data_IF_771986933430
#
_entry.id   IF_771986933430
#
_cell.length_a   1.000
_cell.length_b   1.000
_cell.length_c   1.000
_cell.angle_alpha   90.00
_cell.angle_beta   90.00
_cell.angle_gamma   90.00
#
_symmetry.space_group_name_H-M   'P 1'
#
loop_
_entity.id
_entity.type
_entity.pdbx_description
1 polymer ?
#
# COMPACT_ATOMS: atom_id res chain seq x y z
N UNK A 1 1.40 -36.64 -8.60
CA UNK A 1 0.58 -35.80 -7.56
C UNK A 1 1.66 -35.09 -6.37
N UNK A 2 2.95 -34.99 -6.29
CA UNK A 2 4.09 -34.66 -5.53
C UNK A 2 4.28 -33.49 -6.19
N UNK A 3 4.58 -33.45 -7.75
CA UNK A 3 5.31 -31.93 -7.80
C UNK A 3 4.00 -30.72 -7.70
N UNK A 4 2.91 -30.46 -7.14
CA UNK A 4 1.96 -29.83 -7.10
C UNK A 4 2.13 -29.16 -5.84
N UNK A 5 2.30 -30.42 -4.94
CA UNK A 5 2.24 -29.98 -3.35
C UNK A 5 3.81 -29.74 -3.11
N UNK A 6 4.79 -29.79 -3.67
CA UNK A 6 6.15 -29.14 -3.49
C UNK A 6 6.07 -28.12 -4.14
N UNK A 7 5.61 -27.20 -5.15
CA UNK A 7 5.31 -26.02 -5.74
C UNK A 7 4.43 -25.32 -4.14
N UNK A 8 3.61 -26.00 -3.58
CA UNK A 8 2.43 -25.16 -2.75
C UNK A 8 3.02 -25.30 -1.50
N UNK A 9 4.28 -26.15 -1.15
CA UNK A 9 4.65 -25.94 0.31
C UNK A 9 5.76 -24.77 -0.06
N UNK A 10 6.67 -24.31 -1.14
CA UNK A 10 7.83 -23.72 -1.57
C UNK A 10 6.39 -22.33 -1.47
N UNK A 11 5.87 -22.28 -2.45
CA UNK A 11 4.95 -20.74 -2.29
C UNK A 11 4.69 -20.64 -0.76
N UNK A 12 4.23 -21.43 -0.09
CA UNK A 12 3.38 -21.28 1.60
C UNK A 12 4.86 -20.62 2.42
N UNK A 13 5.64 -21.21 2.14
CA UNK A 13 7.19 -20.74 2.82
C UNK A 13 7.88 -19.55 2.50
N UNK A 14 7.70 -19.02 1.16
CA UNK A 14 7.75 -17.96 0.58
C UNK A 14 6.68 -16.80 1.10
N UNK A 15 5.67 -17.33 1.37
CA UNK A 15 4.57 -16.26 1.79
C UNK A 15 4.80 -15.96 3.49
N UNK A 16 5.44 -17.12 4.05
CA UNK A 16 5.35 -16.48 5.32
C UNK A 16 6.70 -15.95 5.26
N UNK A 17 7.98 -16.12 5.13
CA UNK A 17 8.82 -14.98 5.00
C UNK A 17 8.57 -13.98 4.48
N UNK A 18 7.94 -13.53 3.75
CA UNK A 18 7.28 -12.18 3.07
C UNK A 18 6.21 -11.58 4.25
N UNK A 19 5.29 -12.50 5.20
CA UNK A 19 4.62 -11.71 5.82
C UNK A 19 5.51 -11.46 7.31
N UNK A 20 6.62 -12.30 7.52
CA UNK A 20 7.71 -11.99 8.69
C UNK A 20 8.24 -10.64 8.38
N UNK A 21 8.93 -10.85 7.32
CA UNK A 21 9.24 -9.58 6.72
C UNK A 21 9.17 -8.43 7.25
N UNK A 22 7.76 -8.24 6.09
CA UNK A 22 7.09 -6.64 6.06
C UNK A 22 6.49 -6.69 7.63
N UNK A 23 5.79 -7.40 8.45
CA UNK A 23 5.18 -7.54 9.42
C UNK A 23 6.03 -6.77 10.77
N UNK A 24 7.10 -7.62 10.99
CA UNK A 24 8.12 -7.47 12.42
C UNK A 24 8.57 -6.03 11.82
N UNK A 25 9.27 -5.53 10.97
CA UNK A 25 9.94 -4.26 11.04
C UNK A 25 8.99 -3.22 10.88
N UNK A 26 7.46 -3.15 10.25
CA UNK A 26 6.98 -2.14 9.88
C UNK A 26 6.27 -2.13 11.29
N UNK A 27 5.89 -3.17 12.00
CA UNK A 27 5.08 -2.83 13.62
C UNK A 27 6.43 -1.59 14.35
N UNK A 28 7.95 -2.31 14.39
CA UNK A 28 8.60 -1.28 14.64
C UNK A 28 8.64 0.00 14.13
N UNK A 29 9.03 0.21 13.02
CA UNK A 29 9.00 1.30 12.29
C UNK A 29 7.43 2.18 12.83
N UNK A 30 6.33 1.39 12.89
CA UNK A 30 5.17 2.04 12.81
C UNK A 30 4.53 3.05 14.51
N UNK A 31 5.52 2.21 15.65
CA UNK A 31 5.57 2.40 16.74
C UNK A 31 6.60 3.89 16.65
N UNK A 32 7.54 3.99 16.38
CA UNK A 32 8.34 5.60 16.40
C UNK A 32 7.33 6.42 15.30
N UNK A 33 6.76 6.44 14.13
CA UNK A 33 6.32 7.00 13.56
C UNK A 33 4.35 7.25 14.10
N UNK A 34 4.03 6.35 14.80
CA UNK A 34 2.57 6.73 15.41
C UNK A 34 3.05 7.98 16.40
N UNK A 35 4.10 8.27 17.48
CA UNK A 35 4.60 9.01 18.54
C UNK A 35 5.13 9.98 17.94
N UNK A 36 5.83 10.48 16.55
CA UNK A 36 5.83 11.08 15.51
C UNK A 36 4.57 12.10 15.11
N UNK A 37 3.71 11.13 14.37
CA UNK A 37 2.78 11.85 13.98
C UNK A 37 1.55 12.47 15.34
N UNK A 38 1.44 12.29 16.16
CA UNK A 38 1.19 12.82 17.69
C UNK A 38 1.52 13.79 18.36
N UNK A 39 3.24 14.16 18.15
CA UNK A 39 3.55 15.19 18.15
C UNK A 39 3.89 16.31 17.25
N UNK A 40 4.32 15.90 15.59
CA UNK A 40 3.99 17.11 14.72
C UNK A 40 2.36 16.82 13.84
N UNK A 41 2.37 18.21 13.76
CA UNK A 41 0.68 18.49 12.86
C UNK A 41 1.05 18.03 11.67
N UNK A 42 2.41 18.54 11.09
CA UNK A 42 2.24 18.31 9.79
C UNK A 42 2.67 17.06 9.61
N UNK A 43 2.82 15.96 10.00
CA UNK A 43 3.28 14.37 10.18
C UNK A 43 2.60 13.98 9.30
N UNK A 44 1.06 13.66 9.55
CA UNK A 44 -0.21 12.98 9.18
C UNK A 44 -0.20 13.29 7.24
N UNK A 45 -0.15 14.27 7.14
CA UNK A 45 -0.33 14.74 5.88
C UNK A 45 1.46 14.00 5.33
N UNK A 46 2.19 14.23 5.76
CA UNK A 46 3.64 13.87 5.45
C UNK A 46 3.40 12.73 5.30
N UNK A 47 2.81 11.42 6.55
CA UNK A 47 2.75 10.25 6.45
C UNK A 47 1.94 9.52 5.41
N UNK A 48 0.78 10.25 4.45
CA UNK A 48 0.04 9.93 3.59
C UNK A 48 0.89 10.23 2.30
N UNK A 49 1.15 11.11 2.16
CA UNK A 49 2.25 11.57 0.58
C UNK A 49 3.47 10.45 0.90
N UNK A 50 4.11 10.04 1.99
CA UNK A 50 5.37 9.24 1.93
C UNK A 50 4.66 7.37 1.45
N UNK A 51 3.57 7.60 2.32
CA UNK A 51 2.87 6.11 1.73
C UNK A 51 2.61 5.92 0.27
N UNK A 52 1.93 7.18 0.09
CA UNK A 52 1.60 7.00 -1.46
C UNK A 52 3.08 6.89 -2.59
N UNK A 53 3.56 7.64 -1.91
CA UNK A 53 5.26 7.66 -2.68
C UNK A 53 6.50 5.99 -2.46
N UNK A 54 6.07 5.83 -1.08
CA UNK A 54 6.42 4.32 -0.75
C UNK A 54 6.11 3.00 -1.86
N UNK A 55 4.31 3.21 -1.86
CA UNK A 55 3.53 1.95 -3.20
C UNK A 55 4.08 2.85 -4.27
N UNK A 56 4.27 3.45 -4.88
CA UNK A 56 5.21 3.88 -6.21
C UNK A 56 6.27 3.43 -6.52
N UNK A 57 7.39 3.38 -5.35
CA UNK A 57 8.45 2.54 -5.38
C UNK A 57 8.43 0.87 -5.58
N UNK A 58 7.20 0.50 -4.55
CA UNK A 58 7.05 -0.89 -4.84
C UNK A 58 6.34 -1.62 -6.00
N UNK A 59 5.35 -0.79 -6.42
CA UNK A 59 5.13 -1.13 -7.77
C UNK A 59 6.50 -0.90 -8.70
N UNK A 60 7.37 -0.14 -8.98
CA UNK A 60 8.15 -0.31 -9.72
C UNK A 60 9.20 -1.02 -9.70
N UNK A 61 9.70 -1.04 -8.55
CA UNK A 61 10.35 -2.78 -8.02
C UNK A 61 9.57 -4.05 -8.81
N UNK A 62 8.43 -4.46 -8.32
CA UNK A 62 8.06 -5.15 -8.82
C UNK A 62 7.67 -5.42 -10.26
N UNK A 63 8.00 -4.20 -11.38
CA UNK A 63 8.00 -4.22 -12.36
C UNK A 63 9.25 -4.84 -13.16
N UNK A 64 9.90 -4.20 -12.23
CA UNK A 64 12.17 -4.77 -12.52
C UNK A 64 11.65 -6.47 -12.29
N UNK A 65 11.05 -6.64 -11.17
CA UNK A 65 11.42 -8.00 -10.53
C UNK A 65 10.63 -8.82 -11.87
N UNK A 66 9.48 -8.58 -12.41
CA UNK A 66 8.83 -8.96 -13.24
C UNK A 66 9.38 -9.19 -14.53
N UNK A 67 10.55 -8.03 -14.99
CA UNK A 67 11.37 -8.16 -16.07
C UNK A 67 12.49 -8.85 -16.15
N UNK A 68 12.50 -8.96 -14.63
CA UNK A 68 14.14 -10.28 -14.58
C UNK A 68 13.61 -11.38 -13.89
N UNK A 69 12.54 -11.98 -14.77
CA UNK A 69 11.72 -13.24 -14.75
C UNK A 69 12.66 -14.74 -14.47
N UNK A 70 13.90 -14.89 -14.84
CA UNK A 70 14.94 -15.70 -14.64
C UNK A 70 16.10 -15.54 -13.23
N UNK A 71 15.00 -14.57 -12.39
CA UNK A 71 16.10 -14.59 -10.61
C UNK A 71 14.79 -15.41 -10.31
N UNK A 72 15.74 -15.87 -8.81
CA UNK A 72 14.89 -16.18 -7.78
C UNK A 72 14.01 -15.25 -7.42
N UNK A 73 12.91 -15.96 -6.84
CA UNK A 73 11.81 -15.31 -6.08
C UNK A 73 11.90 -14.90 -4.84
N UNK A 74 13.22 -14.98 -4.31
CA UNK A 74 13.34 -14.19 -3.07
C UNK A 74 13.32 -12.75 -3.59
N UNK A 75 14.11 -12.38 -4.84
CA UNK A 75 14.02 -10.80 -5.10
C UNK A 75 12.95 -10.33 -4.81
N UNK A 76 11.59 -10.72 -4.87
CA UNK A 76 10.16 -9.85 -4.61
C UNK A 76 10.57 -9.61 -2.88
N UNK A 77 10.93 -9.82 -2.29
CA UNK A 77 11.02 -9.56 -0.64
C UNK A 77 12.08 -8.05 -0.87
N UNK A 78 12.51 -7.96 -1.87
CA UNK A 78 13.17 -6.43 -1.39
C UNK A 78 12.15 -5.50 -2.13
N UNK A 79 10.70 -5.86 -2.76
CA UNK A 79 9.55 -4.42 -3.02
C UNK A 79 9.56 -4.31 -1.30
N UNK A 80 8.90 -4.96 -0.63
CA UNK A 80 8.83 -5.05 0.91
C UNK A 80 9.77 -3.75 1.61
N UNK A 81 11.07 -3.45 1.34
CA UNK A 81 12.02 -2.75 1.74
C UNK A 81 11.21 -1.24 2.18
N UNK A 82 10.98 -0.94 0.86
CA UNK A 82 10.52 0.60 1.06
C UNK A 82 9.07 0.95 1.59
N UNK A 83 8.29 -0.03 1.59
CA UNK A 83 7.20 -0.29 2.67
C UNK A 83 7.18 -0.24 3.63
N UNK A 84 8.34 -0.75 4.73
CA UNK A 84 8.65 -0.98 5.80
C UNK A 84 9.16 0.31 6.54
N UNK A 85 9.55 1.50 5.81
CA UNK A 85 10.21 2.64 6.22
C UNK A 85 9.13 3.58 6.70
N UNK A 86 7.37 3.38 5.48
CA UNK A 86 6.37 4.35 5.92
C UNK A 86 5.28 3.72 7.31
N UNK A 87 5.72 2.64 8.21
CA UNK A 87 5.29 2.11 8.92
C UNK A 87 4.37 0.94 8.41
N UNK A 88 4.09 0.79 7.52
CA UNK A 88 3.31 -0.31 6.15
C UNK A 88 1.82 -0.05 6.35
N UNK A 89 1.14 -0.77 6.16
CA UNK A 89 -0.21 -0.84 5.67
C UNK A 89 -0.62 0.09 6.99
N UNK A 90 -0.34 -0.81 8.58
CA UNK A 90 -1.25 -0.04 10.32
C UNK A 90 -0.73 0.91 10.02
N UNK A 91 0.74 1.51 9.71
CA UNK A 91 0.82 3.23 9.61
C UNK A 91 -0.09 3.86 8.83
N UNK A 92 0.01 3.42 7.45
CA UNK A 92 -0.78 4.20 7.24
C UNK A 92 -2.13 4.41 7.36
N UNK A 93 -3.11 3.36 7.70
CA UNK A 93 -4.40 3.11 8.17
C UNK A 93 -4.66 4.44 9.07
N UNK A 94 -3.42 4.19 10.17
CA UNK A 94 -3.93 4.73 11.43
C UNK A 94 -3.70 6.55 11.51
N UNK A 95 -2.66 7.09 10.42
CA UNK A 95 -2.60 8.24 9.51
C UNK A 95 -4.01 8.77 8.97
N UNK A 96 -4.44 8.30 8.17
CA UNK A 96 -5.86 8.16 7.50
C UNK A 96 -7.21 8.00 8.18
N UNK A 97 -7.47 7.13 9.47
CA UNK A 97 -8.05 7.33 10.49
C UNK A 97 -8.05 8.79 11.31
N UNK A 98 -6.79 8.95 11.61
CA UNK A 98 -6.50 10.55 12.44
C UNK A 98 -6.33 11.51 11.36
N UNK A 99 -6.25 11.34 10.27
CA UNK A 99 -6.44 12.43 9.64
C UNK A 99 -8.24 13.08 9.05
N UNK A 100 -9.15 11.84 9.72
CA UNK A 100 -10.27 11.61 9.16
C UNK A 100 -10.79 12.56 10.69
N UNK A 101 -10.61 11.82 11.41
CA UNK A 101 -10.98 12.68 12.68
C UNK A 101 -10.87 14.08 12.79
N UNK A 102 -9.59 14.78 12.91
CA UNK A 102 -9.40 16.13 12.64
C UNK A 102 -9.68 16.88 11.98
N UNK A 103 -10.19 16.21 10.43
CA UNK A 103 -10.78 17.29 9.59
C UNK A 103 -12.36 17.26 9.75
N UNK A 104 -13.17 16.17 10.63
CA UNK A 104 -14.48 16.25 10.19
C UNK A 104 -14.50 17.25 11.74
N UNK A 105 -16.03 17.95 11.52
CA UNK A 105 -16.75 18.09 12.85
C UNK A 105 -17.24 16.98 13.50
N UNK A 106 -17.58 16.75 14.93
CA UNK A 106 -18.33 15.94 15.58
C UNK A 106 -19.60 15.38 15.45
N UNK A 107 -20.49 15.92 15.10
CA UNK A 107 -21.81 15.99 14.29
C UNK A 107 -21.88 14.87 12.74
N UNK A 108 -20.96 15.57 12.23
CA UNK A 108 -20.70 14.30 10.71
C UNK A 108 -19.48 13.34 10.92
N UNK A 109 -18.68 13.36 12.17
CA UNK A 109 -17.44 12.27 12.40
C UNK A 109 -17.89 10.77 11.86
N UNK A 110 -18.74 10.32 12.75
CA UNK A 110 -19.49 8.66 12.70
C UNK A 110 -19.94 8.83 11.44
N UNK A 111 -20.19 9.65 10.83
CA UNK A 111 -21.00 9.40 9.16
C UNK A 111 -19.78 8.97 8.18
N UNK A 112 -18.76 10.08 8.52
CA UNK A 112 -17.90 10.31 7.46
C UNK A 112 -16.64 9.24 7.89
N UNK A 113 -16.71 8.36 8.89
CA UNK A 113 -15.89 7.19 9.02
C UNK A 113 -16.66 5.88 8.60
N UNK A 114 -17.37 5.91 8.90
CA UNK A 114 -18.72 4.51 8.59
C UNK A 114 -18.33 4.64 6.95
N UNK A 115 -18.63 5.37 5.86
CA UNK A 115 -18.32 5.61 4.51
C UNK A 115 -17.09 5.33 4.11
N UNK A 116 -15.96 6.17 5.33
CA UNK A 116 -14.44 5.56 4.54
C UNK A 116 -14.35 4.16 4.47
N UNK A 117 -14.65 3.38 5.94
CA UNK A 117 -14.85 2.01 6.56
C UNK A 117 -15.60 1.04 5.09
N UNK A 118 -16.75 1.64 4.31
CA UNK A 118 -17.30 0.99 3.65
C UNK A 118 -16.26 0.98 2.32
N UNK A 119 -16.04 2.28 1.83
CA UNK A 119 -14.99 2.03 0.86
C UNK A 119 -13.44 1.39 0.62
N UNK A 120 -13.07 1.00 1.75
CA UNK A 120 -11.98 0.72 2.16
C UNK A 120 -12.44 -0.90 2.16
N UNK A 121 -13.48 -1.45 2.70
CA UNK A 121 -13.96 -2.46 2.12
C UNK A 121 -14.35 -3.15 0.88
N UNK A 122 -14.94 -2.49 0.13
CA UNK A 122 -15.54 -2.52 -1.70
C UNK A 122 -14.29 -2.51 -2.39
N UNK A 123 -13.03 -1.64 -2.21
CA UNK A 123 -11.89 -1.57 -2.57
C UNK A 123 -11.33 -2.90 -2.89
N UNK A 124 -11.06 -4.31 -1.88
CA UNK A 124 -10.60 -5.33 -1.93
C UNK A 124 -10.95 -6.30 -2.99
N UNK A 125 -12.34 -6.48 -3.00
CA UNK A 125 -13.16 -7.06 -3.95
C UNK A 125 -13.21 -6.45 -5.30
N UNK A 126 -13.34 -5.36 -5.24
CA UNK A 126 -12.82 -4.78 -7.04
C UNK A 126 -11.31 -4.66 -7.31
N UNK A 127 -10.31 -4.14 -6.08
CA UNK A 127 -9.04 -4.40 -6.64
C UNK A 127 -8.63 -6.12 -7.27
N UNK A 128 -9.43 -6.78 -6.70
CA UNK A 128 -8.73 -8.66 -7.43
C UNK A 128 -10.06 -8.57 -8.13
N UNK A 129 -11.12 -8.48 -8.46
CA UNK A 129 -11.55 -8.78 -9.77
C UNK A 129 -10.79 -7.43 -10.82
N UNK A 130 -10.60 -6.68 -10.64
CA UNK A 130 -9.97 -5.55 -11.97
C UNK A 130 -8.26 -6.66 -12.17
N UNK A 131 -7.31 -6.63 -11.16
CA UNK A 131 -6.56 -7.29 -10.77
C UNK A 131 -6.20 -8.76 -11.78
N UNK A 132 -7.25 -9.22 -11.50
CA UNK A 132 -7.27 -10.63 -12.07
C UNK A 132 -7.87 -10.45 -13.36
N UNK A 133 -8.95 -9.42 -14.15
CA UNK A 133 -9.31 -9.25 -15.07
C UNK A 133 -8.00 -8.86 -16.19
N UNK A 134 -7.14 -8.09 -15.58
CA UNK A 134 -5.78 -7.63 -16.32
C UNK A 134 -4.88 -8.85 -16.05
N UNK A 135 -4.49 -9.82 -15.28
CA UNK A 135 -3.95 -10.84 -15.21
C UNK A 135 -4.22 -11.76 -16.35
N UNK A 136 -5.67 -11.73 -16.71
CA UNK A 136 -5.85 -13.03 -17.88
C UNK A 136 -6.08 -12.24 -19.38
N UNK A 137 -5.11 -11.10 -19.51
CA UNK A 137 -4.95 -10.45 -20.67
C UNK A 137 -4.01 -11.24 -20.90
N UNK A 138 -3.61 -11.41 -22.73
CA UNK A 138 -2.21 -11.47 -23.35
C UNK A 138 -1.43 -11.01 -22.52
N UNK A 139 -0.13 -11.60 -22.48
CA UNK A 139 1.44 -11.02 -21.48
C UNK A 139 1.82 -9.69 -22.32
N UNK A 140 2.11 -8.94 -22.22
CA UNK A 140 2.54 -7.40 -22.65
C UNK A 140 4.11 -7.39 -23.26
N UNK A 141 4.82 -8.77 -22.36
CA UNK A 141 5.98 -9.35 -22.37
C UNK A 141 6.29 -10.89 -23.03
N UNK A 142 5.28 -10.92 -24.34
CA UNK A 142 5.69 -12.58 -24.77
C UNK A 142 6.91 -13.25 -24.35
N UNK A 143 7.66 -12.61 -24.60
CA UNK A 143 9.32 -13.05 -25.11
C UNK A 143 9.85 -14.18 -23.61
N UNK A 144 9.91 -13.07 -22.48
CA UNK A 144 10.50 -13.80 -21.46
C UNK A 144 9.58 -15.32 -20.76
N UNK A 145 8.44 -16.11 -21.02
CA UNK A 145 7.79 -17.17 -20.83
C UNK A 145 6.94 -16.64 -20.20
N UNK A 146 6.71 -15.62 -19.96
CA UNK A 146 4.92 -15.20 -18.63
C UNK A 146 4.33 -15.54 -19.01
N UNK A 147 3.12 -16.48 -18.39
CA UNK A 147 2.13 -17.04 -18.39
C UNK A 147 0.67 -15.96 -18.55
N UNK A 148 1.31 -14.71 -17.92
CA UNK A 148 0.50 -13.70 -17.43
C UNK A 148 0.68 -12.89 -17.62
N UNK A 149 -0.10 -11.53 -17.11
CA UNK A 149 0.48 -10.56 -17.78
C UNK A 149 0.11 -9.28 -16.58
N UNK A 150 1.82 -10.10 -15.59
CA UNK A 150 1.67 -9.27 -14.29
C UNK A 150 2.28 -7.69 -14.55
N UNK A 151 3.03 -7.60 -15.76
CA UNK A 151 3.31 -6.14 -15.41
C UNK A 151 2.41 -5.17 -15.84
N UNK A 152 0.68 -5.24 -16.39
CA UNK A 152 -0.20 -4.86 -16.77
C UNK A 152 -0.60 -4.32 -15.26
N UNK A 153 -0.43 -5.31 -14.30
CA UNK A 153 -1.28 -5.33 -13.05
C UNK A 153 -0.63 -4.43 -12.43
N UNK A 154 0.46 -4.51 -12.30
CA UNK A 154 1.82 -3.29 -11.26
C UNK A 154 1.74 -2.44 -12.01
N UNK A 155 1.55 -1.88 -13.59
CA UNK A 155 1.72 -1.38 -14.10
C UNK A 155 0.49 -0.08 -13.17
N UNK A 156 -1.25 -0.72 -13.60
CA UNK A 156 -2.43 -0.17 -13.39
C UNK A 156 -1.90 0.02 -11.47
N UNK A 157 -1.50 -0.67 -10.56
CA UNK A 157 -1.33 0.05 -9.28
C UNK A 157 0.17 0.94 -9.09
N UNK A 158 0.97 1.11 -9.93
CA UNK A 158 1.78 2.22 -9.39
C UNK A 158 1.06 3.58 -10.10
N UNK A 159 0.25 3.57 -11.49
CA UNK A 159 -0.78 4.69 -11.76
C UNK A 159 -1.71 5.09 -10.54
N UNK A 160 -2.72 4.11 -9.89
CA UNK A 160 -2.97 4.32 -8.70
C UNK A 160 -2.51 4.91 -7.87
N UNK A 161 -1.39 4.58 -7.42
CA UNK A 161 -0.30 5.23 -6.53
C UNK A 161 0.12 6.74 -6.88
N UNK A 162 0.08 6.83 -7.90
CA UNK A 162 0.82 8.06 -8.31
C UNK A 162 -0.93 9.08 -8.40
N UNK A 163 -2.28 8.72 -8.70
CA UNK A 163 -3.17 9.61 -8.53
C UNK A 163 -3.35 10.04 -6.96
N UNK A 164 -3.15 9.14 -6.31
CA UNK A 164 -3.60 9.13 -4.61
C UNK A 164 -2.39 10.12 -4.09
N UNK A 165 -0.79 9.98 -4.75
CA UNK A 165 -0.15 10.93 -4.31
C UNK A 165 -0.27 12.55 -5.07
N UNK A 166 -0.83 12.28 -5.95
CA UNK A 166 -1.03 13.87 -6.51
C UNK A 166 -2.17 14.22 -5.28
N UNK A 167 -3.45 13.87 -5.66
CA UNK A 167 -5.03 13.70 -4.39
C UNK A 167 -4.10 14.16 -3.16
N UNK A 168 -3.42 13.67 -2.27
CA UNK A 168 -2.98 13.48 -1.43
C UNK A 168 -1.63 15.36 -1.46
N UNK A 169 -0.62 15.60 -2.43
CA UNK A 169 -0.64 16.73 -2.20
C UNK A 169 -1.28 17.87 -2.40
N UNK A 170 -2.22 17.78 -3.32
CA UNK A 170 -3.27 18.93 -3.14
C UNK A 170 -4.43 18.98 -2.36
N UNK A 171 -5.20 17.78 -1.90
CA UNK A 171 -6.34 18.12 -1.50
C UNK A 171 -6.25 17.93 0.25
N UNK A 172 -4.79 16.96 0.82
CA UNK A 172 -4.85 17.08 2.36
C UNK A 172 -4.57 18.40 2.82
N UNK A 173 -5.56 19.03 3.41
CA UNK A 173 -5.22 20.42 4.29
C UNK A 173 -4.85 19.82 5.51
N UNK A 174 -4.09 21.14 5.78
CA UNK A 174 -3.35 21.38 6.94
C UNK A 174 -3.98 22.42 8.15
N UNK A 175 -4.91 22.43 7.67
CA UNK A 175 -5.23 24.27 8.02
C UNK A 175 -5.97 23.91 9.68
N UNK A 176 -6.69 23.13 10.01
CA UNK A 176 -8.03 23.23 10.78
C UNK A 176 -7.73 23.66 12.22
N UNK A 177 -5.98 23.21 12.98
CA UNK A 177 -5.82 23.77 14.24
C UNK A 177 -5.80 24.79 14.82
N UNK A 178 -5.48 25.94 13.89
CA UNK A 178 -4.69 27.03 14.44
C UNK A 178 -5.95 28.21 15.22
N UNK A 179 -7.17 27.59 14.48
CA UNK A 179 -8.71 28.44 15.01
C UNK A 179 -9.13 28.12 16.13
N UNK A 180 -8.94 26.78 17.04
CA UNK A 180 -9.72 25.83 18.33
C UNK A 180 -8.77 26.32 19.16
N UNK A 181 -7.09 26.69 18.82
CA UNK A 181 -6.74 26.41 20.02
C UNK A 181 -6.26 27.98 20.95
N UNK A 182 -7.01 28.98 19.89
CA UNK A 182 -7.15 30.46 20.53
C UNK A 182 -8.78 30.76 20.83
N UNK A 183 -9.41 29.94 21.18
CA UNK A 183 -10.89 30.22 22.02
C UNK A 183 -11.01 29.54 23.13
#
# INVERSE_FOLDING_TARGET
MHYKSDILAEMTNFTLYYTLFLTIPSVVSSLFLGAWTDKYQPAKKALLIIGAFVGICEAVINVINVCLYDISPYYALLSVIPNIFSGGMLGQITAFWSYIALTTPRKYLSLRMIFAELMMSLASPVGTYVGGAVLNTSPLSADQGQLHNYIGVYIICGVAYLLALVWAIFKVDEKRDMEEFER
#
